data_IF_672836776762
#
_entry.id   IF_672836776762
#
_cell.length_a   1.000
_cell.length_b   1.000
_cell.length_c   1.000
_cell.angle_alpha   90.00
_cell.angle_beta   90.00
_cell.angle_gamma   90.00
#
_symmetry.space_group_name_H-M   'P 1'
#
loop_
_entity.id
_entity.type
_entity.pdbx_description
1 polymer ?
#
# COMPACT_ATOMS: atom_id res chain seq x y z
N UNK A 1 -32.02 -6.75 -10.45
CA UNK A 1 -31.02 -7.25 -9.45
C UNK A 1 -29.83 -6.60 -9.75
N UNK A 2 -29.40 -6.01 -8.73
CA UNK A 2 -28.22 -4.82 -8.89
C UNK A 2 -26.59 -6.09 -9.32
N UNK A 3 -26.27 -5.81 -10.51
CA UNK A 3 -25.08 -6.44 -10.97
C UNK A 3 -24.05 -6.15 -9.70
N UNK A 4 -23.83 -7.06 -9.51
CA UNK A 4 -22.23 -6.90 -8.27
C UNK A 4 -21.15 -6.88 -8.75
N UNK A 5 -20.83 -5.85 -8.90
CA UNK A 5 -19.15 -5.11 -9.37
C UNK A 5 -17.69 -6.27 -8.74
N UNK A 6 -17.41 -6.53 -9.84
CA UNK A 6 -15.81 -8.03 -9.72
C UNK A 6 -15.77 -7.06 -8.42
N UNK A 7 -15.23 -7.96 -7.12
CA UNK A 7 -14.91 -7.56 -5.92
C UNK A 7 -12.79 -7.69 -6.67
N UNK A 8 -12.18 -6.60 -6.35
CA UNK A 8 -10.82 -6.29 -5.85
C UNK A 8 -10.25 -6.31 -4.81
N UNK A 9 -9.04 -7.25 -5.33
CA UNK A 9 -8.70 -7.50 -4.28
C UNK A 9 -7.70 -6.46 -4.22
N UNK A 10 -7.19 -5.66 -2.68
CA UNK A 10 -6.58 -4.60 -2.59
C UNK A 10 -5.77 -4.49 -1.26
N UNK A 11 -4.24 -4.43 -1.93
CA UNK A 11 -3.05 -4.36 -0.78
C UNK A 11 -2.73 -2.83 -0.15
N UNK A 12 -2.45 -2.56 0.87
CA UNK A 12 -2.25 -1.37 1.45
C UNK A 12 -0.67 -1.69 2.30
N UNK A 13 -0.31 -0.89 2.49
CA UNK A 13 1.48 -0.48 2.79
C UNK A 13 0.96 0.10 3.99
N UNK A 14 1.29 -0.51 5.49
CA UNK A 14 0.95 0.02 6.41
C UNK A 14 2.05 -0.14 7.22
N UNK A 15 2.88 1.29 7.44
CA UNK A 15 3.70 1.28 8.16
C UNK A 15 4.26 2.73 9.08
N UNK A 16 4.71 2.32 10.04
CA UNK A 16 5.30 3.75 10.91
C UNK A 16 4.23 4.84 10.83
N UNK A 17 4.36 6.33 11.05
CA UNK A 17 3.54 7.43 11.19
C UNK A 17 2.37 7.20 10.18
N UNK A 18 3.19 6.94 9.02
CA UNK A 18 1.63 6.97 8.06
C UNK A 18 0.84 6.28 8.20
N UNK A 19 0.76 5.47 8.63
CA UNK A 19 -0.59 4.22 9.04
C UNK A 19 -1.89 4.80 9.34
N UNK A 20 -2.04 6.38 9.64
CA UNK A 20 -3.26 6.68 10.39
C UNK A 20 -3.84 7.28 8.85
N UNK A 21 -3.21 7.60 8.11
CA UNK A 21 -3.53 8.62 6.55
C UNK A 21 -3.50 7.30 6.05
N UNK A 22 -3.20 6.14 6.16
CA UNK A 22 -3.60 4.83 5.12
C UNK A 22 -4.72 4.78 5.36
N UNK A 23 -5.01 4.18 6.34
CA UNK A 23 -6.16 3.39 7.10
C UNK A 23 -7.69 4.97 6.25
N UNK A 24 -6.96 6.13 6.76
CA UNK A 24 -8.35 7.05 6.48
C UNK A 24 -8.55 7.03 4.57
N UNK A 25 -7.71 6.66 3.96
CA UNK A 25 -7.67 6.95 2.69
C UNK A 25 -8.59 5.41 2.83
N UNK A 26 -8.13 4.23 3.16
CA UNK A 26 -9.20 2.86 3.02
C UNK A 26 -10.64 2.75 3.77
N UNK A 27 -10.73 4.05 4.33
CA UNK A 27 -12.11 4.55 5.25
C UNK A 27 -13.25 5.07 3.91
N UNK A 28 -12.64 6.08 3.16
CA UNK A 28 -12.80 6.76 2.23
C UNK A 28 -13.65 5.52 0.40
N UNK A 29 -13.04 4.37 0.44
CA UNK A 29 -12.93 3.39 -0.06
C UNK A 29 -14.43 2.55 -0.10
N UNK A 30 -15.17 2.02 -0.88
CA UNK A 30 -16.66 0.99 -0.38
C UNK A 30 -15.97 -0.18 -0.57
N UNK A 31 -15.97 -0.70 1.04
CA UNK A 31 -15.69 -2.03 1.44
C UNK A 31 -15.76 -3.09 1.02
N UNK A 32 -17.41 -3.34 0.35
CA UNK A 32 -17.53 -4.58 -0.32
C UNK A 32 -17.20 -4.30 -1.91
N UNK A 33 -16.57 -3.30 -1.79
CA UNK A 33 -15.48 -3.40 -3.60
C UNK A 33 -14.32 -3.96 -3.70
N UNK A 34 -13.49 -3.27 -2.75
CA UNK A 34 -11.96 -3.69 -1.80
C UNK A 34 -11.96 -4.84 -1.00
N UNK A 35 -12.05 -5.84 -1.59
CA UNK A 35 -12.19 -7.33 -0.55
C UNK A 35 -12.04 -8.68 -1.79
N UNK A 36 -11.20 -9.75 -0.48
CA UNK A 36 -9.93 -9.36 0.27
C UNK A 36 -9.10 -8.17 0.53
N UNK A 37 -8.57 -7.78 2.16
CA UNK A 37 -8.09 -7.02 1.95
C UNK A 37 -6.37 -7.31 2.58
N UNK A 38 -5.30 -7.21 1.75
CA UNK A 38 -4.01 -7.42 2.56
C UNK A 38 -3.41 -6.51 3.01
N UNK A 39 -2.78 -6.44 4.10
CA UNK A 39 -1.94 -5.18 4.76
C UNK A 39 -0.56 -5.59 4.79
N UNK A 40 0.57 -4.66 4.19
CA UNK A 40 1.99 -4.86 4.38
C UNK A 40 2.11 -4.22 5.66
N UNK A 41 2.95 -4.93 6.48
CA UNK A 41 3.03 -4.32 7.70
C UNK A 41 4.66 -4.56 7.78
N UNK A 42 5.33 -3.34 8.21
CA UNK A 42 6.67 -3.39 8.56
C UNK A 42 7.01 -4.41 10.18
N UNK A 43 8.43 -4.99 9.90
CA UNK A 43 8.44 -6.00 11.25
C UNK A 43 9.03 -5.02 12.31
N UNK A 44 7.95 -5.25 13.59
CA UNK A 44 8.28 -4.90 14.77
C UNK A 44 7.69 -3.56 14.79
N UNK A 45 6.65 -3.45 13.81
CA UNK A 45 5.70 -2.17 14.05
C UNK A 45 4.03 -2.88 14.56
N UNK A 46 4.06 -3.33 15.66
CA UNK A 46 2.98 -3.73 16.48
C UNK A 46 1.49 -2.59 16.40
N UNK A 47 1.94 -1.17 16.65
CA UNK A 47 1.12 -0.70 16.95
C UNK A 47 0.52 -0.22 14.96
N UNK A 48 1.01 -0.38 14.04
CA UNK A 48 0.49 -0.53 12.80
C UNK A 48 -0.75 -1.55 12.20
N UNK A 49 0.01 -2.60 12.94
CA UNK A 49 -0.37 -3.40 12.53
C UNK A 49 -2.11 -3.85 13.85
N UNK A 50 -2.05 -3.34 14.94
CA UNK A 50 -3.10 -2.96 15.95
C UNK A 50 -4.66 -2.47 15.08
N UNK A 51 -3.65 -1.31 14.50
CA UNK A 51 -4.80 -0.36 13.72
C UNK A 51 -5.44 -0.81 13.00
N UNK A 52 -5.07 -1.64 12.05
CA UNK A 52 -5.12 -2.33 10.66
C UNK A 52 -6.14 -3.40 11.17
N UNK A 53 -5.79 -4.03 12.01
CA UNK A 53 -7.03 -4.89 12.93
C UNK A 53 -7.98 -4.41 13.32
N UNK A 54 -7.81 -3.06 13.90
CA UNK A 54 -9.26 -2.42 14.57
C UNK A 54 -10.17 -1.49 13.43
N UNK A 55 -9.27 -1.28 12.83
CA UNK A 55 -10.32 -0.90 11.26
C UNK A 55 -10.85 -1.93 10.59
N UNK A 56 -10.03 -3.62 10.66
CA UNK A 56 -10.94 -4.51 10.02
C UNK A 56 -12.04 -4.72 10.67
N UNK A 57 -11.80 -4.47 12.06
CA UNK A 57 -12.85 -5.08 12.81
C UNK A 57 -14.17 -3.98 12.99
N UNK A 58 -13.93 -2.77 12.95
CA UNK A 58 -14.82 -1.41 12.67
C UNK A 58 -15.46 -1.74 11.27
N UNK A 59 -15.04 -2.53 10.23
CA UNK A 59 -16.00 -2.88 8.91
C UNK A 59 -16.72 -3.99 8.72
N UNK A 60 -16.42 -5.15 10.47
CA UNK A 60 -17.59 -6.18 9.93
C UNK A 60 -18.59 -5.78 10.79
N UNK A 61 -19.67 -6.69 10.14
CA UNK A 61 -21.34 -6.64 10.59
C UNK A 61 -21.48 -6.80 12.38
N UNK A 62 -22.33 -5.99 12.96
CA UNK A 62 -22.34 -6.39 14.52
C UNK A 62 -23.31 -7.60 14.57
N UNK A 63 -22.36 -8.43 15.27
CA UNK A 63 -22.49 -9.67 15.83
C UNK A 63 -24.45 -9.73 16.45
N UNK A 64 -25.40 -10.38 14.85
CA UNK A 64 -26.37 -10.34 15.52
C UNK A 64 -27.27 -10.25 13.92
N UNK A 65 -26.71 -9.80 13.33
CA UNK A 65 -27.68 -10.18 12.02
C UNK A 65 -27.37 -11.21 11.18
N UNK A 66 -28.01 -12.10 11.71
CA UNK A 66 -28.14 -13.68 10.72
C UNK A 66 -27.51 -14.44 10.84
N UNK A 67 -27.55 -15.80 11.08
CA UNK A 67 -27.01 -16.70 10.95
C UNK A 67 -26.59 -17.65 9.29
N UNK A 68 -26.06 -17.01 8.82
CA UNK A 68 -25.19 -17.35 7.44
C UNK A 68 -23.85 -16.54 7.59
N UNK A 69 -22.90 -16.99 7.57
CA UNK A 69 -21.65 -16.92 7.77
C UNK A 69 -21.03 -15.78 6.97
N UNK A 70 -20.59 -14.88 8.30
CA UNK A 70 -19.77 -14.20 7.33
C UNK A 70 -18.54 -14.07 6.51
N UNK A 71 -18.97 -14.28 4.96
CA UNK A 71 -18.25 -14.09 4.02
C UNK A 71 -17.50 -12.95 3.75
N UNK A 72 -16.97 -12.31 4.52
CA UNK A 72 -15.59 -11.31 4.47
C UNK A 72 -14.95 -11.94 4.61
N UNK A 73 -13.76 -11.98 3.37
CA UNK A 73 -12.79 -12.95 3.45
C UNK A 73 -11.90 -11.81 4.40
N UNK A 74 -10.82 -12.98 4.62
CA UNK A 74 -9.93 -12.66 5.80
C UNK A 74 -9.12 -11.96 5.51
N UNK A 75 -9.12 -11.04 6.28
CA UNK A 75 -7.67 -9.80 5.59
C UNK A 75 -6.32 -10.44 5.84
N UNK A 76 -5.62 -10.38 5.44
CA UNK A 76 -4.03 -10.67 5.82
C UNK A 76 -3.23 -9.92 5.78
N UNK A 77 -2.60 -10.56 6.90
CA UNK A 77 -1.45 -9.51 7.24
C UNK A 77 0.11 -10.11 7.13
N UNK A 78 0.66 -9.34 5.96
CA UNK A 78 2.07 -9.98 5.12
C UNK A 78 3.52 -8.89 6.57
N UNK A 79 3.80 -9.09 7.04
CA UNK A 79 5.09 -8.92 7.61
C UNK A 79 6.10 -8.43 6.70
N UNK A 80 6.57 -7.38 6.57
CA UNK A 80 8.03 -7.54 5.76
C UNK A 80 9.22 -6.78 6.89
N UNK A 81 10.88 -7.77 6.62
CA UNK A 81 11.51 -6.61 7.64
C UNK A 81 11.58 -5.21 6.81
N UNK A 82 12.07 -4.62 7.84
CA UNK A 82 12.59 -3.05 7.55
C UNK A 82 13.72 -2.72 6.91
N UNK A 83 12.92 -1.92 6.07
CA UNK A 83 14.52 -1.49 4.35
C UNK A 83 15.70 -0.91 5.83
N UNK A 84 15.13 -0.12 6.59
CA UNK A 84 16.09 0.61 7.70
C UNK A 84 15.64 0.04 9.04
N UNK A 85 16.85 0.29 10.30
CA UNK A 85 16.86 0.17 11.36
C UNK A 85 17.19 1.73 11.63
N UNK A 86 15.98 2.44 12.83
CA UNK A 86 16.80 3.07 13.07
C UNK A 86 17.82 3.62 13.60
N UNK A 87 18.60 4.32 13.46
CA UNK A 87 20.16 5.12 13.81
C UNK A 87 21.25 3.99 13.11
N UNK A 88 20.73 3.45 11.96
CA UNK A 88 21.68 2.80 10.96
C UNK A 88 22.36 3.73 10.34
N UNK A 89 23.43 3.35 10.17
CA UNK A 89 24.54 4.65 9.15
C UNK A 89 23.91 4.12 7.95
N UNK A 90 23.77 4.84 6.82
CA UNK A 90 23.60 4.92 5.50
C UNK A 90 23.97 3.96 4.35
N UNK A 91 25.53 3.85 4.90
CA UNK A 91 26.09 2.86 4.02
C UNK A 91 26.09 1.34 4.60
N UNK A 92 25.08 1.05 5.43
CA UNK A 92 24.63 -0.34 6.25
C UNK A 92 23.53 -0.66 5.70
N UNK A 93 22.65 0.45 5.11
CA UNK A 93 21.02 0.44 4.54
C UNK A 93 20.86 -0.47 3.67
N UNK A 94 22.22 -0.39 2.36
CA UNK A 94 21.93 -1.70 0.88
C UNK A 94 21.44 -2.95 1.85
N UNK A 95 22.19 -3.41 2.64
CA UNK A 95 21.81 -4.73 2.63
C UNK A 95 20.51 -5.55 3.22
N UNK A 96 19.94 -4.11 4.54
CA UNK A 96 18.86 -4.40 4.51
C UNK A 96 17.64 -3.95 3.85
N UNK A 97 18.01 -3.05 3.21
CA UNK A 97 17.25 -3.00 1.99
C UNK A 97 16.90 -4.05 0.94
N UNK A 98 17.90 -4.43 0.61
CA UNK A 98 18.36 -5.74 -0.08
C UNK A 98 17.38 -6.27 0.29
N UNK A 99 17.66 -7.15 1.85
CA UNK A 99 17.24 -8.22 1.91
C UNK A 99 15.43 -8.08 2.11
N UNK A 100 15.27 -6.96 2.59
CA UNK A 100 13.70 -6.03 2.10
C UNK A 100 12.63 -6.31 0.93
N UNK A 101 13.50 -5.95 -0.30
CA UNK A 101 13.56 -6.12 -1.39
C UNK A 101 13.04 -7.86 -2.03
N UNK A 102 14.10 -8.76 -1.58
CA UNK A 102 14.22 -10.16 -1.59
C UNK A 102 12.82 -11.05 -0.89
N UNK A 103 12.64 -10.29 0.19
CA UNK A 103 11.38 -10.61 1.00
C UNK A 103 10.25 -10.31 0.52
N UNK A 104 10.03 -8.52 0.24
CA UNK A 104 8.74 -8.38 -0.79
C UNK A 104 8.68 -9.28 -1.81
N UNK A 105 9.42 -8.97 -2.70
CA UNK A 105 9.32 -9.92 -4.28
C UNK A 105 9.10 -11.53 -4.12
N UNK A 106 9.80 -12.33 -2.72
CA UNK A 106 9.16 -13.36 -2.96
C UNK A 106 7.74 -13.67 -2.36
N UNK A 107 7.31 -12.35 -1.74
CA UNK A 107 5.62 -12.60 -1.26
C UNK A 107 4.89 -12.14 -2.13
N UNK A 108 5.16 -11.18 -2.84
CA UNK A 108 4.09 -10.28 -3.98
C UNK A 108 4.26 -10.85 -5.20
N UNK A 109 5.60 -11.55 -5.24
CA UNK A 109 5.66 -12.02 -6.79
C UNK A 109 5.38 -13.66 -6.89
N UNK A 110 6.45 -14.14 -6.32
CA UNK A 110 6.80 -15.39 -6.36
C UNK A 110 5.98 -16.32 -6.17
N UNK A 111 5.67 -16.20 -4.84
CA UNK A 111 4.94 -16.92 -4.07
C UNK A 111 3.04 -16.90 -4.68
N UNK A 112 2.92 -15.98 -5.36
CA UNK A 112 1.51 -15.86 -5.61
C UNK A 112 1.74 -16.02 -7.23
N UNK A 113 2.70 -16.59 -7.72
CA UNK A 113 2.98 -16.46 -9.47
C UNK A 113 3.13 -18.58 -8.79
N UNK A 114 3.73 -18.82 -8.16
CA UNK A 114 3.84 -19.82 -7.80
C UNK A 114 2.03 -21.02 -7.62
N UNK A 115 1.91 -20.23 -6.71
CA UNK A 115 0.02 -20.12 -6.56
C UNK A 115 -1.01 -19.90 -7.97
N UNK A 116 -0.13 -19.34 -8.62
CA UNK A 116 -1.55 -19.16 -9.72
C UNK A 116 -2.32 -18.16 -9.27
N UNK A 117 -2.63 -17.38 -8.00
CA UNK A 117 -3.61 -16.05 -7.70
C UNK A 117 -3.01 -14.65 -7.14
N UNK A 118 -3.11 -14.08 -7.71
CA UNK A 118 -2.64 -12.43 -8.07
C UNK A 118 -2.37 -11.92 -6.33
N UNK A 119 -1.45 -11.39 -5.78
CA UNK A 119 -1.47 -11.12 -4.72
C UNK A 119 -2.83 -10.23 -4.30
N UNK A 120 -2.42 -9.49 -5.39
CA UNK A 120 -3.34 -8.19 -5.04
C UNK A 120 -3.72 -7.40 -6.52
N UNK A 121 -4.99 -7.09 -7.17
CA UNK A 121 -5.07 -6.40 -8.14
C UNK A 121 -4.27 -5.37 -8.17
N UNK A 122 -4.65 -4.03 -6.79
CA UNK A 122 -4.31 -2.95 -6.55
C UNK A 122 -3.52 -2.59 -5.26
N UNK A 123 -2.33 -1.92 -4.98
CA UNK A 123 -1.38 -1.90 -4.42
C UNK A 123 -1.32 -0.08 -4.24
N UNK A 124 -2.35 -0.30 -3.00
CA UNK A 124 -2.32 1.32 -2.43
C UNK A 124 -0.99 1.90 -1.30
N UNK A 125 0.04 2.91 -1.90
CA UNK A 125 0.92 3.21 -1.05
C UNK A 125 1.10 4.66 -0.42
N UNK A 126 1.62 4.68 0.66
CA UNK A 126 1.46 6.10 1.19
C UNK A 126 3.03 6.00 2.12
N UNK A 127 3.83 7.04 2.26
CA UNK A 127 4.98 7.39 3.32
C UNK A 127 6.10 6.76 3.20
N UNK A 128 6.84 6.58 3.44
CA UNK A 128 8.27 6.57 3.63
C UNK A 128 8.81 5.09 2.97
N UNK A 129 10.45 4.83 2.71
CA UNK A 129 10.89 3.99 2.92
C UNK A 129 10.56 2.30 2.27
N UNK A 130 9.88 1.76 3.21
CA UNK A 130 9.05 0.22 3.09
C UNK A 130 8.25 0.33 1.61
N UNK A 131 7.83 1.78 1.43
CA UNK A 131 6.91 1.76 0.04
C UNK A 131 8.05 1.74 -1.38
N UNK A 132 8.76 2.43 -0.97
CA UNK A 132 10.21 1.99 -1.98
C UNK A 132 10.22 0.74 -2.24
N UNK A 133 10.66 0.08 -1.56
CA UNK A 133 11.03 -0.85 -1.56
C UNK A 133 10.19 -2.48 -1.83
N UNK A 134 8.88 -2.22 -1.56
CA UNK A 134 7.49 -2.74 -2.06
C UNK A 134 7.46 -2.23 -3.36
N UNK A 135 7.46 -1.05 -3.95
CA UNK A 135 7.31 -0.98 -5.43
C UNK A 135 8.88 -1.26 -6.18
N UNK A 136 9.79 -1.15 -5.58
CA UNK A 136 10.71 -1.60 -6.64
C UNK A 136 10.70 -3.39 -6.96
N UNK A 137 9.82 -3.95 -5.96
CA UNK A 137 9.73 -5.36 -6.36
C UNK A 137 8.74 -5.84 -7.14
N UNK A 138 7.68 -4.76 -7.06
CA UNK A 138 6.49 -4.91 -7.90
C UNK A 138 6.92 -4.51 -9.49
N UNK A 139 8.04 -3.67 -9.48
CA UNK A 139 8.36 -2.98 -10.34
C UNK A 139 9.22 -4.27 -11.90
N UNK A 140 10.03 -4.94 -10.54
CA UNK A 140 10.92 -5.74 -10.78
C UNK A 140 10.23 -6.29 -11.30
N UNK A 141 9.18 -7.08 -11.13
CA UNK A 141 8.12 -8.48 -11.34
C UNK A 141 7.67 -7.83 -12.74
N UNK A 142 7.04 -6.67 -12.60
CA UNK A 142 6.21 -5.98 -14.25
C UNK A 142 7.47 -6.26 -15.46
N UNK A 143 8.61 -6.09 -14.88
CA UNK A 143 9.58 -5.69 -16.53
C UNK A 143 10.28 -6.98 -16.52
N UNK A 144 10.28 -8.21 -15.47
CA UNK A 144 10.08 -9.45 -15.42
C UNK A 144 8.88 -10.21 -16.32
N UNK A 145 7.58 -9.34 -16.62
CA UNK A 145 6.61 -9.82 -17.46
C UNK A 145 5.55 -10.99 -16.72
N UNK A 146 6.52 -10.44 -14.86
CA UNK A 146 5.07 -11.15 -14.09
C UNK A 146 3.91 -11.14 -13.50
N UNK A 147 3.09 -11.38 -13.34
CA UNK A 147 1.77 -10.73 -12.18
C UNK A 147 2.02 -9.54 -11.16
N UNK A 148 1.75 -8.71 -11.36
CA UNK A 148 1.64 -7.73 -10.31
C UNK A 148 0.74 -6.71 -10.77
N UNK A 149 0.52 -5.95 -9.34
CA UNK A 149 -0.44 -5.35 -8.93
C UNK A 149 -0.67 -3.66 -9.27
N UNK A 150 -1.71 -3.47 -9.51
CA UNK A 150 -1.26 -1.92 -10.39
C UNK A 150 -1.33 -0.84 -9.13
N UNK A 151 -0.44 -0.03 -9.26
CA UNK A 151 0.36 0.79 -7.91
C UNK A 151 -0.23 2.00 -7.78
N UNK A 152 -0.76 2.80 -7.03
CA UNK A 152 -1.00 4.08 -6.22
C UNK A 152 -0.64 4.10 -5.70
N UNK A 153 0.32 5.64 -5.26
CA UNK A 153 0.80 6.27 -4.90
C UNK A 153 0.25 7.78 -4.18
N UNK A 154 -0.32 7.86 -2.52
CA UNK A 154 -0.50 9.14 -2.51
C UNK A 154 0.36 9.44 -1.46
N UNK A 155 0.79 10.70 -1.80
CA UNK A 155 1.50 11.63 -0.60
C UNK A 155 1.15 11.79 0.22
N UNK A 156 1.46 12.11 1.32
CA UNK A 156 1.42 12.11 2.94
C UNK A 156 0.76 13.87 2.84
N UNK A 157 -0.05 14.03 3.60
CA UNK A 157 -0.80 15.03 3.88
C UNK A 157 -0.17 16.24 4.28
N UNK A 158 0.84 15.81 5.71
CA UNK A 158 1.64 16.59 5.68
C UNK A 158 2.79 17.36 4.68
N UNK A 159 3.02 16.95 3.37
CA UNK A 159 3.44 17.59 2.32
C UNK A 159 3.00 19.00 1.33
N UNK A 160 2.41 19.77 1.69
CA UNK A 160 1.75 21.22 1.42
C UNK A 160 2.59 21.62 -0.09
N UNK A 161 3.90 21.84 0.40
CA UNK A 161 4.61 22.66 -0.32
C UNK A 161 5.57 21.85 -1.36
N UNK A 162 5.56 20.38 -1.22
CA UNK A 162 6.76 19.92 -1.71
C UNK A 162 6.74 18.36 -1.55
N UNK A 163 7.70 17.65 -2.67
CA UNK A 163 6.75 16.14 -2.66
C UNK A 163 7.93 15.69 -1.44
N UNK A 164 7.76 14.53 -0.74
CA UNK A 164 8.84 14.15 -0.46
C UNK A 164 9.88 13.22 -1.12
N UNK A 165 11.07 12.86 -0.51
CA UNK A 165 12.45 12.29 -0.89
C UNK A 165 11.73 11.07 -1.85
N UNK A 166 10.62 9.96 -0.91
CA UNK A 166 10.88 8.76 -1.50
C UNK A 166 8.87 9.14 -2.47
N UNK A 167 8.70 10.30 -2.52
CA UNK A 167 7.61 10.11 -3.20
C UNK A 167 8.30 11.00 -4.93
N UNK A 168 9.22 11.68 -4.80
CA UNK A 168 10.50 11.96 -5.86
C UNK A 168 10.70 10.74 -6.25
N UNK A 169 11.15 9.76 -5.57
CA UNK A 169 11.63 8.68 -6.15
C UNK A 169 10.83 7.77 -7.38
N UNK A 170 9.74 7.50 -6.47
CA UNK A 170 8.88 6.74 -6.67
C UNK A 170 7.69 6.87 -7.98
N UNK A 171 7.73 8.57 -7.98
CA UNK A 171 7.11 8.79 -9.05
C UNK A 171 6.88 8.22 -10.76
N UNK A 172 8.43 8.52 -10.79
CA UNK A 172 8.56 7.61 -12.45
C UNK A 172 7.99 6.13 -12.46
N UNK A 173 7.81 5.13 -11.27
CA UNK A 173 7.22 4.00 -11.34
C UNK A 173 5.96 3.55 -11.02
N UNK A 174 5.47 4.34 -10.44
CA UNK A 174 3.84 4.05 -10.27
C UNK A 174 2.99 4.25 -10.95
N UNK A 175 1.89 3.72 -11.18
CA UNK A 175 1.15 3.81 -12.14
C UNK A 175 0.22 4.54 -11.90
N UNK A 176 -0.72 5.06 -10.93
CA UNK A 176 -0.89 6.68 -10.86
C UNK A 176 -0.33 7.38 -9.50
N UNK A 177 -0.39 8.77 -9.58
CA UNK A 177 0.91 9.28 -8.85
C UNK A 177 -0.22 10.47 -8.13
N UNK A 178 -0.65 10.31 -6.65
CA UNK A 178 -1.46 11.14 -6.00
C UNK A 178 -1.30 12.33 -4.95
N UNK A 179 -1.66 13.48 -5.08
CA UNK A 179 -1.00 14.52 -4.40
C UNK A 179 -2.26 15.15 -3.74
N UNK A 180 -2.32 15.63 -2.53
CA UNK A 180 -3.23 16.02 -1.72
C UNK A 180 -3.02 17.77 -1.97
N UNK A 181 -2.40 18.29 -2.15
CA UNK A 181 -2.07 19.66 -2.48
C UNK A 181 -1.51 19.97 -4.07
N UNK A 182 -2.01 21.11 -4.60
CA UNK A 182 -1.62 21.36 -6.10
C UNK A 182 -0.13 22.06 -5.90
N UNK A 183 0.23 22.79 -5.00
CA UNK A 183 1.33 23.35 -4.37
C UNK A 183 2.49 22.30 -4.51
N UNK A 184 2.60 21.30 -3.62
CA UNK A 184 3.63 20.00 -4.08
C UNK A 184 4.26 19.60 -5.48
N UNK A 185 2.47 19.35 -6.07
CA UNK A 185 3.43 18.66 -7.42
C UNK A 185 4.27 20.05 -8.09
N UNK A 186 4.55 21.19 -7.66
CA UNK A 186 5.40 22.51 -8.28
C UNK A 186 5.36 22.71 -9.70
N UNK A 187 6.10 23.77 -10.21
CA UNK A 187 6.13 23.26 -11.85
C UNK A 187 6.95 21.78 -12.38
N UNK A 188 7.32 21.24 -11.91
CA UNK A 188 7.40 20.03 -11.94
C UNK A 188 6.34 18.40 -12.38
N UNK A 189 4.88 19.09 -12.40
CA UNK A 189 4.06 18.52 -13.22
C UNK A 189 3.94 18.50 -14.72
N UNK A 190 5.34 18.88 -15.49
CA UNK A 190 5.47 18.91 -16.92
C UNK A 190 5.15 17.71 -17.81
N UNK A 191 5.00 16.62 -17.41
CA UNK A 191 4.53 15.08 -17.51
C UNK A 191 3.51 14.55 -17.02
N UNK A 192 2.55 15.65 -16.42
CA UNK A 192 1.50 15.28 -16.34
C UNK A 192 0.97 14.12 -15.58
N UNK A 193 1.86 13.44 -14.52
CA UNK A 193 1.37 12.06 -13.53
C UNK A 193 1.19 12.53 -12.86
N UNK A 194 0.99 13.40 -12.46
CA UNK A 194 0.84 13.72 -11.09
C UNK A 194 -0.27 14.58 -10.83
N UNK A 195 -1.99 14.08 -10.49
CA UNK A 195 -3.14 13.94 -10.29
C UNK A 195 -3.63 14.44 -8.24
N UNK A 196 -4.24 16.08 -8.13
CA UNK A 196 -4.45 16.50 -7.59
C UNK A 196 -5.83 16.45 -7.45
N UNK A 197 -6.31 15.78 -6.33
CA UNK A 197 -7.90 15.14 -6.34
C UNK A 197 -8.55 16.16 -4.93
N UNK A 198 -8.03 16.74 -4.58
CA UNK A 198 -8.52 17.63 -3.12
C UNK A 198 -7.98 17.08 -1.98
N UNK A 199 -8.64 17.24 -1.03
CA UNK A 199 -8.41 16.62 0.18
C UNK A 199 -8.37 15.57 0.95
N UNK A 200 -8.15 14.38 0.57
CA UNK A 200 -8.11 13.36 1.28
C UNK A 200 -8.02 13.23 3.03
N UNK A 201 -9.26 13.92 3.22
CA UNK A 201 -9.32 13.80 5.00
C UNK A 201 -10.64 13.78 5.36
#
# INVERSE_FOLDING_TARGET
RPSRAPRTHAADVVAGGHTSESLQLLRALPPARYTPRAYIVSAGDGLSQQKAEAFERSLAPPAGAGAGQPQHAQSTFLLLPRARRVHQPLLLTAPTALYALLAAFWHITLLPALRREPFADVLLLNGPGTCVVVLAAVWISKFLGLPAPRTIYVESFARVRSLSLSAKLVRPFVDRFVVQWPDALGPGNANGRGECRGWLV
#
